data_IF_130455001314
#
_entry.id   IF_130455001314
#
_cell.length_a   1.000
_cell.length_b   1.000
_cell.length_c   1.000
_cell.angle_alpha   90.00
_cell.angle_beta   90.00
_cell.angle_gamma   90.00
#
_symmetry.space_group_name_H-M   'P 1'
#
loop_
_entity.id
_entity.type
_entity.pdbx_description
1 polymer ?
#
# COMPACT_ATOMS: atom_id res chain seq x y z
N UNK A 1 -8.60 -14.53 -37.03
CA UNK A 1 -8.30 -15.73 -36.02
C UNK A 1 -6.99 -15.03 -35.07
N UNK A 2 -5.89 -14.02 -36.25
CA UNK A 2 -4.80 -13.53 -34.84
C UNK A 2 -5.50 -12.31 -34.25
N UNK A 3 -6.56 -11.53 -34.52
CA UNK A 3 -6.86 -10.88 -33.68
C UNK A 3 -7.13 -10.60 -32.76
N UNK A 4 -7.95 -12.02 -32.15
CA UNK A 4 -8.60 -12.16 -31.44
C UNK A 4 -7.37 -12.84 -30.42
N UNK A 5 -6.08 -13.09 -30.68
CA UNK A 5 -5.32 -13.81 -29.28
C UNK A 5 -4.40 -12.54 -28.65
N UNK A 6 -4.32 -11.18 -30.12
CA UNK A 6 -4.00 -9.91 -29.31
C UNK A 6 -4.82 -9.15 -28.69
N UNK A 7 -6.20 -9.42 -29.36
CA UNK A 7 -7.04 -8.69 -28.28
C UNK A 7 -6.77 -9.54 -26.92
N UNK A 8 -7.00 -10.42 -26.44
CA UNK A 8 -7.03 -11.20 -25.32
C UNK A 8 -5.69 -10.68 -24.64
N UNK A 9 -4.30 -11.16 -24.90
CA UNK A 9 -3.12 -10.44 -24.38
C UNK A 9 -3.46 -8.99 -23.60
N UNK A 10 -4.08 -7.97 -24.67
CA UNK A 10 -4.34 -6.92 -24.42
C UNK A 10 -5.30 -6.37 -23.21
N UNK A 11 -6.47 -7.54 -23.15
CA UNK A 11 -7.38 -7.42 -22.17
C UNK A 11 -6.61 -8.16 -20.70
N UNK A 12 -5.54 -8.68 -20.85
CA UNK A 12 -4.97 -9.36 -20.01
C UNK A 12 -4.31 -8.49 -19.17
N UNK A 13 -3.37 -7.71 -20.01
CA UNK A 13 -2.51 -6.26 -19.54
C UNK A 13 -3.47 -4.95 -18.97
N UNK A 14 -4.34 -4.74 -19.18
CA UNK A 14 -5.19 -4.01 -18.79
C UNK A 14 -6.09 -4.52 -17.26
N UNK A 15 -6.60 -6.15 -17.99
CA UNK A 15 -6.96 -6.12 -16.25
C UNK A 15 -5.52 -6.47 -15.35
N UNK A 16 -4.79 -6.75 -15.31
CA UNK A 16 -3.09 -6.45 -14.48
C UNK A 16 -2.86 -5.60 -14.15
N UNK A 17 -3.21 -3.97 -15.12
CA UNK A 17 -3.25 -2.97 -14.37
C UNK A 17 -3.87 -2.40 -13.63
N UNK A 18 -5.27 -2.90 -13.91
CA UNK A 18 -6.60 -2.45 -13.00
C UNK A 18 -6.55 -2.93 -11.62
N UNK A 19 -5.89 -4.34 -11.52
CA UNK A 19 -6.14 -4.96 -10.15
C UNK A 19 -5.14 -4.28 -9.52
N UNK A 20 -3.59 -4.18 -10.10
CA UNK A 20 -1.91 -3.85 -9.61
C UNK A 20 -2.98 -2.04 -8.74
N UNK A 21 -3.41 -1.47 -9.69
CA UNK A 21 -4.06 -0.52 -9.50
C UNK A 21 -5.24 -0.07 -8.22
N UNK A 22 -5.52 -0.81 -7.79
CA UNK A 22 -6.76 -1.13 -6.86
C UNK A 22 -5.92 -1.77 -5.60
N UNK A 23 -5.00 -2.55 -5.93
CA UNK A 23 -4.37 -3.31 -4.85
C UNK A 23 -3.28 -2.05 -4.20
N UNK A 24 -2.44 -1.85 -5.06
CA UNK A 24 -1.40 -0.93 -4.97
C UNK A 24 -2.07 0.57 -3.92
N UNK A 25 -3.60 1.30 -4.07
CA UNK A 25 -3.60 2.14 -3.49
C UNK A 25 -4.70 1.42 -2.44
N UNK A 26 -4.70 0.30 -1.79
CA UNK A 26 -5.23 0.15 -0.95
C UNK A 26 -4.15 -0.14 0.18
N UNK A 27 -3.13 -0.55 -0.27
CA UNK A 27 -1.44 -1.09 0.62
C UNK A 27 -1.36 0.12 0.78
N UNK A 28 -1.30 1.55 -0.05
CA UNK A 28 -0.88 2.76 0.76
C UNK A 28 -1.78 3.61 1.72
N UNK A 29 -3.68 3.00 1.43
CA UNK A 29 -4.35 3.70 2.35
C UNK A 29 -3.44 2.87 3.88
N UNK A 30 -3.29 1.41 3.16
CA UNK A 30 -3.37 0.86 4.84
C UNK A 30 -1.99 1.00 6.03
N UNK A 31 -0.56 1.13 5.29
CA UNK A 31 0.34 1.93 5.34
C UNK A 31 0.12 3.42 5.64
N UNK A 32 -0.69 4.32 5.56
CA UNK A 32 -0.98 5.35 6.10
C UNK A 32 -1.64 5.38 7.49
N UNK A 33 -2.41 4.44 7.46
CA UNK A 33 -3.18 4.16 8.62
C UNK A 33 -1.80 3.52 10.14
N UNK A 34 -1.37 3.10 9.13
CA UNK A 34 -0.64 2.25 10.10
C UNK A 34 1.00 3.27 10.74
N UNK A 35 1.58 3.37 9.31
CA UNK A 35 2.60 4.65 9.96
C UNK A 35 2.59 5.80 11.11
N UNK A 36 0.80 6.48 10.41
CA UNK A 36 0.27 7.36 12.00
C UNK A 36 0.05 6.74 13.08
N UNK A 37 -0.44 5.30 13.35
CA UNK A 37 -0.25 5.01 14.55
C UNK A 37 0.98 4.55 15.29
N UNK A 38 2.12 3.88 14.38
CA UNK A 38 3.33 3.47 15.07
C UNK A 38 3.88 4.83 15.31
N UNK A 39 3.82 6.03 14.78
CA UNK A 39 4.03 7.44 15.20
C UNK A 39 3.59 7.90 16.94
N UNK A 40 2.22 7.48 16.66
CA UNK A 40 1.76 7.91 18.14
C UNK A 40 2.10 7.18 19.15
N UNK A 41 2.42 5.37 18.96
CA UNK A 41 3.04 4.91 19.84
C UNK A 41 4.17 5.07 20.09
N UNK A 42 5.04 5.55 19.07
CA UNK A 42 6.27 5.83 19.26
C UNK A 42 6.82 7.19 20.38
N UNK A 43 6.06 8.16 19.64
CA UNK A 43 6.08 9.27 20.92
C UNK A 43 5.25 9.67 21.69
N UNK A 44 4.15 9.77 21.37
CA UNK A 44 3.34 9.65 22.88
C UNK A 44 3.52 9.43 24.53
N UNK A 45 3.84 7.71 24.55
CA UNK A 45 4.43 7.23 25.61
C UNK A 45 5.48 8.05 26.41
N UNK A 46 6.62 7.65 25.62
CA UNK A 46 7.58 8.63 26.00
C UNK A 46 7.82 9.82 26.67
N UNK A 47 6.95 10.63 25.90
CA UNK A 47 6.95 11.67 26.07
C UNK A 47 5.84 12.08 27.78
N UNK A 48 4.61 11.25 27.74
CA UNK A 48 4.21 10.74 29.12
C UNK A 48 5.10 10.39 29.73
N UNK A 49 6.07 9.72 29.82
CA UNK A 49 6.91 9.34 30.86
C UNK A 49 7.84 10.05 31.50
N UNK A 50 8.40 11.20 30.23
CA UNK A 50 9.24 12.09 30.95
C UNK A 50 8.60 13.14 31.58
N UNK A 51 6.94 13.33 30.83
CA UNK A 51 6.46 14.49 31.79
C UNK A 51 6.07 14.31 33.49
N UNK A 52 5.78 12.99 33.41
CA UNK A 52 5.24 12.27 35.03
C UNK A 52 6.54 12.10 35.51
N UNK A 53 7.66 11.44 35.33
CA UNK A 53 8.96 12.10 35.77
C UNK A 53 9.01 13.22 36.20
N UNK A 54 9.10 14.05 35.67
CA UNK A 54 9.31 15.56 36.10
C UNK A 54 8.29 16.18 37.16
N UNK A 55 7.26 15.57 36.90
CA UNK A 55 5.95 16.32 37.76
C UNK A 55 6.07 15.19 39.18
N UNK A 56 6.62 14.26 39.51
CA UNK A 56 6.91 13.69 40.57
C UNK A 56 8.10 14.46 41.00
N UNK A 57 9.55 14.72 40.37
CA UNK A 57 9.83 15.39 41.04
C UNK A 57 10.21 16.38 41.63
N UNK A 58 8.86 17.45 40.89
CA UNK A 58 8.48 18.88 41.10
C UNK A 58 7.27 18.51 42.85
N UNK A 59 7.32 17.52 43.29
CA UNK A 59 6.28 17.00 44.33
C UNK A 59 4.67 16.94 44.44
N UNK A 60 4.21 16.97 42.81
CA UNK A 60 3.28 16.72 42.48
C UNK A 60 2.68 15.41 42.90
N UNK A 61 1.04 15.17 43.04
CA UNK A 61 0.65 13.78 43.82
C UNK A 61 1.05 12.48 43.17
N UNK A 62 1.10 11.34 44.21
CA UNK A 62 1.34 10.00 43.73
C UNK A 62 0.52 9.60 42.62
N UNK A 63 -0.92 9.98 41.86
CA UNK A 63 -1.80 9.43 41.54
C UNK A 63 -0.83 9.59 39.86
N UNK A 64 0.02 10.31 39.42
CA UNK A 64 0.86 10.60 38.41
C UNK A 64 1.59 9.18 38.15
N UNK A 65 2.05 8.47 39.06
CA UNK A 65 2.59 7.21 38.72
C UNK A 65 1.94 6.12 38.39
N UNK A 66 0.85 6.23 38.43
CA UNK A 66 -0.54 5.52 37.08
C UNK A 66 -0.32 5.74 35.93
N UNK A 67 -0.42 6.97 35.39
CA UNK A 67 -0.37 7.25 33.93
C UNK A 67 1.23 7.11 33.82
N UNK A 68 2.26 6.75 34.28
CA UNK A 68 3.58 6.27 33.89
C UNK A 68 3.68 4.84 33.63
N UNK A 69 2.46 4.01 34.55
CA UNK A 69 2.22 2.54 34.03
C UNK A 69 1.40 2.40 32.62
N UNK A 70 0.17 3.24 32.90
CA UNK A 70 -0.22 2.79 31.64
C UNK A 70 0.37 2.97 30.20
N UNK A 71 1.51 4.49 30.29
CA UNK A 71 2.53 4.92 29.43
C UNK A 71 3.22 3.09 29.09
N UNK A 72 4.13 2.74 30.22
CA UNK A 72 4.60 1.26 29.70
C UNK A 72 4.16 0.38 29.40
N UNK A 73 2.57 0.29 29.40
CA UNK A 73 1.27 -1.20 29.01
C UNK A 73 1.88 -0.37 27.30
N UNK A 74 1.41 0.95 27.04
CA UNK A 74 1.33 0.77 25.12
C UNK A 74 2.48 1.11 24.79
N UNK A 75 3.39 1.48 25.58
CA UNK A 75 5.26 0.68 24.66
C UNK A 75 5.14 -0.43 24.59
N UNK A 76 4.97 -1.43 25.52
CA UNK A 76 4.85 -2.66 25.36
C UNK A 76 4.14 -3.17 24.08
N UNK A 77 2.72 -3.14 23.88
CA UNK A 77 2.05 -3.05 22.75
C UNK A 77 2.51 -2.93 21.46
N UNK A 78 3.13 -1.50 21.22
CA UNK A 78 4.15 -1.35 20.44
C UNK A 78 4.97 -1.97 20.14
N UNK A 79 5.81 -2.36 20.79
CA UNK A 79 6.59 -4.07 20.44
C UNK A 79 5.89 -5.20 20.38
N UNK A 80 4.99 -5.73 20.75
CA UNK A 80 4.29 -6.17 20.58
C UNK A 80 3.50 -6.77 18.84
N UNK A 81 3.25 -5.33 18.72
CA UNK A 81 2.57 -5.48 17.24
C UNK A 81 3.38 -5.08 16.18
N UNK A 82 4.02 -4.45 16.56
CA UNK A 82 5.00 -4.44 15.11
C UNK A 82 4.42 -3.39 14.07
N UNK A 83 3.48 -2.36 14.35
CA UNK A 83 3.07 -1.54 13.61
C UNK A 83 3.85 -0.71 12.68
N UNK A 84 4.89 -0.10 13.11
CA UNK A 84 6.08 0.09 11.59
C UNK A 84 6.53 -0.97 10.56
N UNK A 85 6.46 -2.30 11.32
CA UNK A 85 7.36 -3.48 10.06
C UNK A 85 6.11 -4.04 9.42
N UNK A 86 5.01 -3.83 10.10
CA UNK A 86 3.43 -4.03 9.20
C UNK A 86 3.28 -2.75 7.96
N UNK A 87 3.72 -1.68 8.64
CA UNK A 87 3.31 -0.16 7.70
C UNK A 87 4.37 -0.51 6.46
N UNK A 88 5.99 -1.16 6.94
CA UNK A 88 6.83 -1.14 5.84
C UNK A 88 6.29 -2.31 4.83
N UNK A 89 5.62 -3.41 5.14
CA UNK A 89 5.48 -4.49 4.26
C UNK A 89 4.17 -4.08 3.20
N UNK A 90 2.80 -3.28 3.78
CA UNK A 90 2.43 -2.75 2.86
C UNK A 90 2.73 -1.77 1.86
N UNK A 91 3.51 -0.73 2.94
CA UNK A 91 4.50 0.44 1.69
C UNK A 91 5.48 -0.49 0.51
N UNK A 92 5.88 -1.68 1.10
CA UNK A 92 6.75 -2.72 -0.13
C UNK A 92 5.50 -3.14 -1.22
N UNK A 93 4.81 -3.57 -0.35
CA UNK A 93 3.34 -4.35 -1.62
C UNK A 93 3.02 -3.21 -2.68
N UNK A 94 2.98 -2.07 -1.78
CA UNK A 94 2.02 -0.96 -2.58
C UNK A 94 3.16 -0.37 -4.10
N UNK A 95 4.24 -0.21 -3.58
CA UNK A 95 5.36 0.05 -4.38
C UNK A 95 5.39 -1.00 -5.70
N UNK A 96 5.45 -2.29 -5.24
CA UNK A 96 5.58 -3.32 -6.38
C UNK A 96 4.08 -3.53 -6.90
N UNK A 97 3.09 -3.29 -6.69
CA UNK A 97 1.81 -3.23 -7.52
C UNK A 97 1.96 -1.73 -8.38
N UNK A 98 2.26 -0.80 -7.62
CA UNK A 98 3.04 0.13 -8.63
C UNK A 98 3.47 0.28 -9.56
N UNK A 99 4.60 -0.17 -9.91
CA UNK A 99 5.54 -1.22 -10.84
C UNK A 99 4.83 -1.59 -11.53
N UNK A 100 4.31 -2.76 -11.14
CA UNK A 100 3.48 -3.61 -12.12
C UNK A 100 2.48 -2.92 -12.86
N UNK A 101 1.26 -2.12 -12.51
CA UNK A 101 0.37 -1.40 -12.96
C UNK A 101 1.23 -0.59 -14.03
N UNK A 102 2.69 -0.25 -13.71
CA UNK A 102 3.08 0.59 -15.04
C UNK A 102 3.60 0.29 -16.04
N UNK A 103 4.47 -1.20 -15.97
CA UNK A 103 5.27 -2.27 -16.91
C UNK A 103 3.76 -2.76 -17.67
N UNK A 104 2.44 -3.62 -16.89
CA UNK A 104 1.25 -3.67 -17.70
C UNK A 104 0.92 -2.93 -18.67
N UNK A 105 0.97 -1.31 -17.94
CA UNK A 105 0.76 -0.15 -18.84
C UNK A 105 1.48 -0.31 -19.92
N UNK A 106 2.47 0.32 -19.88
CA UNK A 106 3.60 0.62 -21.04
C UNK A 106 3.55 -0.61 -22.25
N UNK A 107 3.16 -2.03 -21.59
CA UNK A 107 3.59 -3.02 -22.63
C UNK A 107 2.39 -2.56 -23.10
N UNK A 108 1.53 -2.60 -23.12
CA UNK A 108 0.15 -2.66 -23.77
C UNK A 108 -0.09 -1.10 -24.59
N UNK A 109 0.16 -0.34 -24.31
CA UNK A 109 -0.28 1.34 -24.39
C UNK A 109 1.23 1.53 -25.61
N UNK A 110 2.50 1.33 -25.20
CA UNK A 110 3.77 1.30 -25.99
C UNK A 110 4.79 1.08 -26.67
N UNK A 111 4.77 -0.41 -26.00
CA UNK A 111 5.63 -1.57 -26.78
C UNK A 111 4.57 -2.37 -27.57
N UNK A 112 3.56 -3.03 -27.42
CA UNK A 112 2.75 -4.46 -28.08
C UNK A 112 3.03 -3.95 -30.12
N UNK A 113 3.35 -2.74 -30.27
CA UNK A 113 3.49 -2.67 -31.86
C UNK A 113 4.72 -2.70 -32.13
N UNK A 114 5.64 -2.68 -31.38
CA UNK A 114 7.43 -2.90 -31.57
C UNK A 114 7.73 -4.66 -31.52
N UNK A 115 6.96 -5.45 -31.30
CA UNK A 115 7.44 -6.82 -30.82
C UNK A 115 6.66 -8.08 -31.83
N UNK A 116 6.92 -8.66 -31.75
CA UNK A 116 6.22 -10.18 -32.41
C UNK A 116 5.10 -10.44 -31.75
N UNK A 117 3.97 -11.36 -31.65
CA UNK A 117 2.85 -11.77 -30.97
C UNK A 117 3.20 -12.85 -30.10
N UNK A 118 4.46 -13.69 -30.78
CA UNK A 118 5.04 -14.46 -29.40
C UNK A 118 5.69 -13.42 -28.22
N UNK A 119 6.53 -12.86 -28.65
CA UNK A 119 7.31 -12.03 -28.16
C UNK A 119 6.46 -11.42 -26.91
N UNK A 120 5.12 -10.51 -27.18
CA UNK A 120 3.96 -10.29 -26.76
C UNK A 120 3.57 -10.77 -25.34
N UNK A 121 3.28 -12.36 -26.65
CA UNK A 121 2.69 -13.54 -25.35
C UNK A 121 3.51 -13.68 -24.48
N UNK A 122 4.23 -13.94 -24.51
CA UNK A 122 5.54 -14.07 -23.37
C UNK A 122 5.69 -13.10 -22.23
N UNK A 123 5.84 -12.01 -22.36
CA UNK A 123 5.76 -11.13 -21.91
C UNK A 123 4.46 -10.42 -21.06
N UNK A 124 3.31 -11.04 -21.67
CA UNK A 124 2.16 -10.66 -21.06
C UNK A 124 2.01 -11.77 -19.44
N UNK A 125 2.79 -13.29 -19.82
CA UNK A 125 2.77 -13.90 -19.62
C UNK A 125 3.61 -14.14 -17.86
N UNK A 126 5.12 -13.40 -18.14
CA UNK A 126 5.83 -12.84 -17.32
C UNK A 126 5.06 -11.59 -16.21
N UNK A 127 4.10 -10.23 -16.65
CA UNK A 127 3.35 -9.94 -16.24
C UNK A 127 2.40 -10.69 -15.18
N UNK A 128 1.61 -11.90 -15.31
CA UNK A 128 0.59 -12.82 -14.88
C UNK A 128 1.43 -13.17 -13.85
N UNK A 129 2.67 -13.77 -14.06
CA UNK A 129 3.87 -14.74 -12.85
C UNK A 129 4.36 -13.98 -11.98
N UNK A 130 4.45 -12.43 -12.09
CA UNK A 130 4.59 -10.96 -11.18
C UNK A 130 3.61 -11.10 -10.41
N UNK A 131 2.18 -11.37 -11.07
CA UNK A 131 1.22 -10.66 -10.51
C UNK A 131 0.97 -11.59 -9.40
N UNK A 132 1.06 -12.67 -9.66
CA UNK A 132 0.72 -13.60 -8.74
C UNK A 132 1.77 -14.15 -7.45
N UNK A 133 2.85 -13.87 -7.64
CA UNK A 133 4.02 -13.82 -7.29
C UNK A 133 3.81 -12.51 -5.67
N UNK A 134 3.41 -11.41 -6.56
CA UNK A 134 2.52 -10.16 -5.18
C UNK A 134 1.95 -10.35 -4.77
N UNK A 135 0.52 -10.96 -4.97
CA UNK A 135 -0.58 -11.48 -4.42
C UNK A 135 0.18 -12.74 -3.04
N UNK A 136 0.93 -13.42 -3.32
CA UNK A 136 1.22 -14.98 -2.53
C UNK A 136 2.08 -13.81 -1.87
N UNK A 137 2.81 -12.88 -1.64
CA UNK A 137 3.96 -12.58 -0.43
C UNK A 137 3.34 -11.38 0.24
N UNK A 138 2.28 -10.41 -0.06
CA UNK A 138 1.94 -9.50 -0.02
C UNK A 138 1.12 -9.87 0.96
N UNK A 139 1.00 -8.78 2.19
CA UNK A 139 0.09 -8.99 3.68
C UNK A 139 -1.13 -8.86 3.18
N UNK A 140 -2.02 -9.89 3.86
CA UNK A 140 -3.89 -9.46 3.72
C UNK A 140 -4.10 -8.16 3.53
N UNK A 141 -5.37 -7.72 3.26
CA UNK A 141 -5.97 -6.70 2.92
C UNK A 141 -7.38 -6.17 4.03
N UNK A 142 -7.56 -5.23 4.10
CA UNK A 142 -8.83 -4.95 4.88
C UNK A 142 -9.75 -4.54 3.42
N UNK A 143 -10.96 -4.78 4.13
CA UNK A 143 -12.48 -4.42 3.42
C UNK A 143 -12.48 -2.80 3.27
N UNK A 144 -12.40 -2.38 4.54
CA UNK A 144 -12.58 -0.87 4.34
C UNK A 144 -11.46 -0.26 3.47
N UNK A 145 -10.23 -0.39 3.69
CA UNK A 145 -9.12 0.34 2.85
C UNK A 145 -9.48 -0.06 1.35
N UNK A 146 -10.05 -1.15 0.72
CA UNK A 146 -10.48 -1.41 -0.35
C UNK A 146 -11.25 -0.49 -0.85
N UNK A 147 -12.51 -0.47 -0.20
CA UNK A 147 -13.71 0.52 -0.78
C UNK A 147 -12.80 1.61 -0.45
N UNK A 148 -12.33 2.03 0.24
CA UNK A 148 -11.56 3.73 0.59
C UNK A 148 -10.73 3.68 -0.85
N UNK A 149 -9.63 2.86 -1.38
CA UNK A 149 -9.19 2.83 -2.35
C UNK A 149 -10.14 3.17 -4.04
N UNK A 150 -11.45 2.25 -3.82
CA UNK A 150 -11.98 2.09 -4.71
C UNK A 150 -12.77 3.63 -5.02
N UNK A 151 -12.78 4.04 -3.99
CA UNK A 151 -13.65 5.14 -4.44
C UNK A 151 -12.87 6.75 -4.58
N UNK A 152 -11.43 6.47 -4.19
CA UNK A 152 -10.32 7.34 -4.82
C UNK A 152 -9.72 6.88 -6.64
N UNK A 153 -9.93 5.91 -6.66
CA UNK A 153 -9.68 5.73 -8.07
C UNK A 153 -10.65 5.86 -9.12
N UNK A 154 -12.35 5.62 -8.36
CA UNK A 154 -13.22 6.37 -9.46
C UNK A 154 -13.26 7.61 -9.75
N UNK A 155 -13.03 8.80 -8.44
CA UNK A 155 -12.95 9.70 -8.37
C UNK A 155 -12.13 10.77 -9.52
N UNK A 156 -11.12 9.84 -9.87
CA UNK A 156 -10.02 10.16 -11.02
C UNK A 156 -8.57 10.55 -10.48
N UNK A 157 -8.71 10.26 -9.06
CA UNK A 157 -6.92 10.59 -8.56
C UNK A 157 -5.47 10.41 -9.27
N UNK A 158 -5.89 9.11 -10.45
CA UNK A 158 -4.81 8.73 -10.70
C UNK A 158 -5.05 8.35 -12.25
N UNK A 159 -5.94 9.41 -12.77
CA UNK A 159 -5.64 10.19 -13.97
C UNK A 159 -4.57 10.61 -14.42
N UNK A 160 -4.26 10.46 -15.42
CA UNK A 160 -3.14 11.39 -15.73
C UNK A 160 -3.62 13.01 -16.97
N UNK A 161 -2.98 13.81 -15.99
CA UNK A 161 -4.11 15.04 -16.15
C UNK A 161 -3.74 15.54 -18.17
N UNK A 162 -3.09 14.94 -18.97
CA UNK A 162 -3.38 15.27 -20.24
C UNK A 162 -3.55 13.97 -20.51
N UNK A 163 -4.29 12.85 -20.26
CA UNK A 163 -5.55 12.56 -21.02
C UNK A 163 -6.73 12.41 -20.32
N UNK A 164 -7.09 13.77 -19.42
CA UNK A 164 -8.10 14.36 -19.31
C UNK A 164 -8.48 15.67 -20.06
N UNK A 165 -7.53 16.05 -20.98
CA UNK A 165 -7.85 17.06 -21.95
C UNK A 165 -8.42 16.23 -23.43
N UNK A 166 -8.41 14.97 -23.84
CA UNK A 166 -8.91 14.36 -24.75
C UNK A 166 -10.41 14.23 -24.75
N UNK A 167 -11.01 14.96 -24.14
CA UNK A 167 -12.39 14.97 -24.03
C UNK A 167 -13.52 15.89 -24.71
#
# INVERSE_FOLDING_TARGET
>A
MNNIKIENLIAECKQIQEDSTYTAETHHIIEKRLSKRAFWYKFVPPAITVLSAIALILGMPNWISWITIFSGIISILNILLEPEKESKDHLFAAKNFTVLKHEARSLNEAFKDFMTEEEFYHNVKHLREKYNMLVQYSPSTEKEAFEEARKRIQTGVHSADFKSEEK
#
